data_IF_132403502977
#
_entry.id   IF_132403502977
#
_cell.length_a   1.000
_cell.length_b   1.000
_cell.length_c   1.000
_cell.angle_alpha   90.00
_cell.angle_beta   90.00
_cell.angle_gamma   90.00
#
_symmetry.space_group_name_H-M   'P 1'
#
loop_
_entity.id
_entity.type
_entity.pdbx_description
1 polymer ?
#
# COMPACT_ATOMS: atom_id res chain seq x y z
N UNK A 1 9.47 2.68 -14.71
CA UNK A 1 8.49 1.22 -14.19
C UNK A 1 8.96 1.45 -12.35
N UNK A 2 8.05 1.89 -11.66
CA UNK A 2 8.43 1.97 -9.54
C UNK A 2 8.40 0.57 -9.77
N UNK A 3 9.63 0.15 -8.75
CA UNK A 3 9.63 -1.86 -8.64
C UNK A 3 8.81 -1.92 -7.52
N UNK A 4 8.21 -2.95 -7.06
CA UNK A 4 7.72 -2.89 -5.43
C UNK A 4 8.94 -2.57 -4.17
N UNK A 5 9.07 -1.78 -3.73
CA UNK A 5 9.92 -1.80 -2.64
C UNK A 5 9.03 -1.55 -0.99
N UNK A 6 9.87 -2.67 -0.28
CA UNK A 6 9.28 -2.59 1.05
C UNK A 6 10.27 -1.65 2.46
N UNK A 7 9.64 -1.30 3.09
CA UNK A 7 10.18 -0.15 3.80
C UNK A 7 10.30 -1.15 5.25
N UNK A 8 11.33 -1.27 5.99
CA UNK A 8 11.10 -1.90 7.48
C UNK A 8 11.10 -0.68 8.09
N UNK A 9 9.85 -0.77 9.50
CA UNK A 9 10.03 0.17 10.41
C UNK A 9 11.74 0.29 11.04
N UNK A 10 12.41 1.83 10.81
CA UNK A 10 13.60 1.87 11.33
C UNK A 10 13.56 2.13 12.93
N UNK A 11 14.62 2.44 13.23
CA UNK A 11 15.06 1.78 14.83
C UNK A 11 14.69 3.41 15.95
N UNK A 12 14.34 4.44 15.36
CA UNK A 12 14.03 5.50 15.54
C UNK A 12 12.64 6.10 15.85
N UNK A 13 11.98 5.51 16.96
CA UNK A 13 10.92 5.12 17.40
C UNK A 13 10.72 6.60 17.93
N UNK A 14 11.37 7.54 18.32
CA UNK A 14 11.19 8.87 18.54
C UNK A 14 11.01 10.04 17.99
N UNK A 15 11.83 9.31 16.93
CA UNK A 15 11.46 10.74 15.66
C UNK A 15 10.23 10.30 14.52
N UNK A 16 9.64 8.71 14.95
CA UNK A 16 8.40 8.75 14.00
C UNK A 16 7.32 9.07 14.81
N UNK A 17 7.39 8.94 16.72
CA UNK A 17 6.37 9.52 17.46
C UNK A 17 6.18 10.78 16.99
N UNK A 18 7.42 12.16 16.80
CA UNK A 18 7.32 13.45 16.74
C UNK A 18 6.73 13.80 16.00
N UNK A 19 6.99 12.54 14.07
CA UNK A 19 6.19 13.08 12.84
C UNK A 19 5.18 12.77 13.13
N UNK A 20 4.66 11.43 13.89
CA UNK A 20 3.03 11.18 13.89
C UNK A 20 2.36 12.42 14.46
N UNK A 21 2.74 13.11 15.80
CA UNK A 21 1.97 14.07 16.53
C UNK A 21 1.95 15.55 15.31
N UNK A 22 3.21 15.65 14.46
CA UNK A 22 3.36 16.88 13.47
C UNK A 22 1.90 16.63 12.86
N UNK A 23 2.05 15.34 12.30
CA UNK A 23 0.58 14.79 10.89
C UNK A 23 -0.29 15.29 11.46
N UNK A 24 -0.72 14.99 12.83
CA UNK A 24 -2.31 15.15 13.27
C UNK A 24 -2.30 16.87 13.28
N UNK A 25 -1.66 17.76 13.42
CA UNK A 25 -1.85 18.93 13.57
C UNK A 25 -2.78 19.50 12.44
N UNK A 26 -3.81 20.50 12.46
CA UNK A 26 -4.81 21.23 11.82
C UNK A 26 -3.87 22.02 11.05
N UNK A 27 -3.00 21.96 10.48
CA UNK A 27 -1.81 23.34 10.48
C UNK A 27 -1.21 23.38 9.00
N UNK A 28 -1.34 23.82 8.08
CA UNK A 28 -0.45 24.00 6.73
C UNK A 28 0.64 23.41 6.88
N UNK A 29 0.97 21.85 6.28
CA UNK A 29 2.38 21.93 6.45
C UNK A 29 3.10 21.49 5.37
N UNK A 30 4.34 21.70 5.20
CA UNK A 30 5.54 21.92 4.14
C UNK A 30 6.31 20.66 4.09
N UNK A 31 6.86 20.12 3.20
CA UNK A 31 7.89 19.30 2.79
C UNK A 31 9.25 20.02 2.56
N UNK A 32 10.38 20.03 3.64
CA UNK A 32 11.19 20.57 3.00
C UNK A 32 12.26 19.10 2.67
N UNK A 33 13.32 19.66 1.63
CA UNK A 33 14.39 19.11 1.76
C UNK A 33 15.78 19.83 0.80
N UNK A 34 16.50 20.05 1.62
CA UNK A 34 17.43 20.87 1.61
C UNK A 34 17.02 22.94 1.54
N UNK A 35 17.16 23.57 0.70
CA UNK A 35 16.39 24.73 0.56
C UNK A 35 15.37 24.84 -0.40
N UNK A 36 15.06 23.44 -0.79
CA UNK A 36 13.29 23.80 -1.35
C UNK A 36 12.72 23.04 0.46
N UNK A 37 11.29 23.62 -0.28
CA UNK A 37 10.03 24.17 0.82
C UNK A 37 8.72 24.11 -0.10
N UNK A 38 8.00 22.67 -0.41
CA UNK A 38 6.51 22.45 -1.06
C UNK A 38 5.66 22.43 -0.06
N UNK A 39 4.40 22.64 -0.13
CA UNK A 39 3.05 22.68 0.39
C UNK A 39 3.13 21.20 0.35
N UNK A 40 2.86 20.51 1.73
CA UNK A 40 2.32 18.95 1.40
C UNK A 40 0.93 19.09 1.01
N UNK A 41 0.50 18.31 -0.18
CA UNK A 41 -1.26 17.62 -0.29
C UNK A 41 -1.90 16.94 1.21
N UNK A 42 -2.80 17.20 1.24
CA UNK A 42 -3.34 16.23 2.14
C UNK A 42 -3.53 15.41 2.07
N UNK A 43 -3.89 14.61 0.56
CA UNK A 43 -3.61 13.00 0.39
C UNK A 43 -2.40 12.71 1.22
N UNK A 44 -1.12 13.01 0.34
CA UNK A 44 0.27 13.04 0.63
C UNK A 44 0.24 12.99 2.36
N UNK A 45 -0.26 13.69 2.90
CA UNK A 45 -0.41 14.13 4.51
C UNK A 45 -0.89 12.43 5.21
N UNK A 46 -2.08 12.16 4.45
CA UNK A 46 -3.21 10.99 5.38
C UNK A 46 -2.23 9.85 5.18
N UNK A 47 -1.93 9.52 4.10
CA UNK A 47 -0.51 8.48 3.33
C UNK A 47 0.61 8.61 4.36
N UNK A 48 1.16 9.82 4.44
CA UNK A 48 2.26 10.12 5.41
C UNK A 48 1.90 9.45 7.36
N UNK A 49 0.76 9.73 7.74
CA UNK A 49 -0.13 9.24 8.82
C UNK A 49 -0.03 7.93 9.22
N UNK A 50 -0.83 7.33 8.01
CA UNK A 50 -0.94 5.73 7.88
C UNK A 50 0.54 5.26 7.99
N UNK A 51 1.66 4.97 7.22
CA UNK A 51 2.52 4.98 7.33
C UNK A 51 3.87 4.94 8.25
N UNK A 52 3.53 6.17 9.06
CA UNK A 52 3.81 6.28 10.57
C UNK A 52 3.33 5.49 11.15
N UNK A 53 1.81 5.58 11.34
CA UNK A 53 1.39 4.25 12.03
C UNK A 53 1.91 3.08 12.06
N UNK A 54 2.05 2.41 10.70
CA UNK A 54 2.41 1.39 10.78
C UNK A 54 3.69 0.55 11.26
N UNK A 55 4.48 1.98 10.99
CA UNK A 55 6.17 2.10 11.22
C UNK A 55 5.92 1.82 12.82
N UNK A 56 5.24 2.31 13.49
CA UNK A 56 5.60 2.55 15.25
C UNK A 56 4.65 1.39 15.51
N UNK A 57 3.75 0.38 14.89
CA UNK A 57 3.50 -0.96 15.09
C UNK A 57 4.62 -2.09 15.19
N UNK A 58 5.60 -1.60 14.23
CA UNK A 58 6.43 -2.69 13.92
C UNK A 58 6.07 -3.25 12.72
N UNK A 59 5.17 -2.96 11.86
CA UNK A 59 5.21 -2.83 10.61
C UNK A 59 5.80 -3.02 9.34
N UNK A 60 6.40 -3.77 8.39
CA UNK A 60 6.63 -3.35 7.07
C UNK A 60 5.94 -2.56 6.61
N UNK A 61 6.21 -1.34 5.66
CA UNK A 61 5.07 -1.02 4.72
C UNK A 61 5.38 -0.99 3.28
N UNK A 62 4.67 -1.49 2.42
CA UNK A 62 5.23 -1.61 0.98
C UNK A 62 4.71 -1.03 -0.17
N UNK A 63 5.25 -0.48 -1.18
CA UNK A 63 4.81 0.66 -2.52
C UNK A 63 5.10 -0.45 -3.39
N UNK A 64 3.71 -0.84 -4.37
CA UNK A 64 3.75 -1.23 -5.57
C UNK A 64 2.75 -0.79 -6.37
N UNK A 65 3.33 -0.66 -7.64
CA UNK A 65 2.93 -0.18 -8.80
C UNK A 65 1.26 -1.08 -9.18
N UNK A 66 0.58 -0.33 -9.54
CA UNK A 66 -1.06 -0.99 -9.77
C UNK A 66 -0.85 -1.75 -10.91
N UNK A 67 0.26 -1.65 -11.51
CA UNK A 67 0.31 -2.90 -12.28
C UNK A 67 0.97 -4.08 -12.26
N UNK A 68 1.14 -4.02 -11.23
CA UNK A 68 2.01 -5.17 -10.49
C UNK A 68 1.35 -6.30 -10.73
N UNK A 69 1.94 -7.83 -11.12
CA UNK A 69 0.52 -9.14 -11.09
C UNK A 69 0.84 -10.05 -9.67
N UNK A 70 -0.20 -10.08 -9.30
CA UNK A 70 -0.19 -10.83 -8.23
C UNK A 70 -0.64 -12.10 -8.48
N UNK A 71 0.17 -13.35 -7.49
CA UNK A 71 -0.60 -14.59 -7.50
C UNK A 71 -2.06 -14.67 -6.92
N UNK A 72 -2.34 -15.66 -7.43
CA UNK A 72 -4.27 -16.14 -6.42
C UNK A 72 -3.46 -16.28 -4.96
N UNK A 73 -2.52 -16.62 -4.56
CA UNK A 73 -2.60 -16.51 -3.02
C UNK A 73 -2.01 -14.93 -2.71
N UNK A 74 -1.37 -14.36 -3.14
CA UNK A 74 -0.70 -12.83 -2.71
C UNK A 74 -2.33 -11.92 -3.05
N UNK A 75 -3.50 -12.10 -3.99
CA UNK A 75 -4.85 -11.59 -3.67
C UNK A 75 -5.39 -11.99 -3.03
N UNK A 76 -5.45 -13.19 -2.59
CA UNK A 76 -6.59 -13.91 -1.38
C UNK A 76 -6.25 -13.05 0.16
N UNK A 77 -4.67 -12.96 -0.09
CA UNK A 77 -4.09 -12.08 1.32
C UNK A 77 -4.54 -11.21 1.76
N UNK A 78 -4.19 -10.48 0.12
CA UNK A 78 -4.68 -8.96 0.56
C UNK A 78 -5.92 -8.25 0.72
N UNK A 79 -7.25 -9.20 -0.07
CA UNK A 79 -8.54 -8.93 0.20
C UNK A 79 -8.75 -9.88 1.59
N UNK A 80 -8.29 -10.77 1.91
CA UNK A 80 -8.56 -11.49 3.16
C UNK A 80 -9.51 -12.47 3.20
N UNK A 81 -9.45 -12.98 2.51
CA UNK A 81 -10.13 -14.53 1.75
C UNK A 81 -9.14 -15.67 1.65
N UNK A 82 -10.06 -16.76 1.64
CA UNK A 82 -9.20 -18.38 1.68
C UNK A 82 -8.86 -18.58 0.09
N UNK A 83 -8.03 -19.07 -0.79
CA UNK A 83 -7.58 -19.05 -2.00
C UNK A 83 -8.24 -19.82 -2.79
N UNK A 84 -9.03 -21.09 -2.57
CA UNK A 84 -10.04 -21.49 -3.29
C UNK A 84 -11.39 -20.40 -2.91
N UNK A 85 -11.76 -19.45 -2.03
CA UNK A 85 -12.20 -18.50 -2.31
C UNK A 85 -12.20 -17.48 -2.94
N UNK A 86 -11.30 -16.97 -3.75
CA UNK A 86 -10.42 -16.37 -4.78
C UNK A 86 -10.86 -17.03 -5.78
N UNK A 87 -10.64 -18.50 -5.96
CA UNK A 87 -10.81 -18.91 -6.67
C UNK A 87 -12.58 -18.93 -7.81
N UNK A 88 -13.27 -19.16 -7.08
CA UNK A 88 -14.44 -18.91 -7.20
C UNK A 88 -14.97 -17.39 -7.73
N UNK A 89 -14.28 -16.68 -7.41
CA UNK A 89 -14.57 -15.37 -7.76
C UNK A 89 -13.92 -15.00 -8.88
N UNK A 90 -12.99 -15.93 -8.99
CA UNK A 90 -12.58 -15.57 -10.69
C UNK A 90 -13.17 -16.03 -11.79
N UNK A 91 -13.64 -17.13 -11.29
CA UNK A 91 -14.01 -18.52 -12.19
C UNK A 91 -15.45 -17.52 -12.33
N UNK A 92 -15.99 -16.80 -11.57
CA UNK A 92 -17.27 -16.35 -11.88
C UNK A 92 -17.43 -15.17 -12.07
N UNK A 93 -16.26 -14.83 -13.13
CA UNK A 93 -15.81 -13.02 -13.67
C UNK A 93 -15.73 -12.19 -12.69
N UNK A 94 -15.70 -12.41 -11.51
CA UNK A 94 -15.95 -11.03 -10.61
C UNK A 94 -14.43 -10.35 -10.59
N UNK A 95 -13.45 -10.64 -10.63
CA UNK A 95 -12.21 -10.37 -10.63
C UNK A 95 -11.50 -10.80 -11.55
N UNK A 96 -10.97 -9.88 -12.81
CA UNK A 96 -10.10 -10.08 -13.89
C UNK A 96 -9.32 -10.89 -13.57
N UNK A 97 -9.00 -11.73 -14.32
CA UNK A 97 -7.47 -11.91 -14.53
C UNK A 97 -6.47 -13.09 -15.71
N UNK A 98 -5.45 -12.65 -15.76
CA UNK A 98 -4.61 -13.30 -16.76
C UNK A 98 -3.84 -14.92 -16.92
N UNK A 99 -3.96 -15.47 -17.79
CA UNK A 99 -2.89 -16.50 -17.53
C UNK A 99 -1.60 -16.48 -18.32
N UNK A 100 -0.69 -15.84 -18.15
CA UNK A 100 0.74 -15.16 -18.75
C UNK A 100 1.20 -17.05 -18.72
N UNK A 101 1.08 -17.81 -18.95
CA UNK A 101 1.69 -19.46 -18.94
C UNK A 101 0.24 -20.24 -18.40
N UNK A 102 0.78 -21.29 -17.14
CA UNK A 102 1.14 -21.78 -16.27
C UNK A 102 -0.30 -21.80 -15.30
N UNK A 103 -0.17 -20.12 -14.88
CA UNK A 103 -0.78 -19.60 -13.21
C UNK A 103 -1.81 -18.60 -13.38
N UNK A 104 -2.70 -18.33 -13.27
CA UNK A 104 -3.19 -17.30 -13.28
C UNK A 104 -2.61 -16.41 -12.35
N UNK A 105 -2.66 -14.56 -13.05
CA UNK A 105 -2.18 -14.04 -12.54
C UNK A 105 -3.48 -12.77 -12.19
N UNK A 106 -3.11 -11.50 -11.15
CA UNK A 106 -4.34 -10.36 -10.98
C UNK A 106 -3.33 -9.31 -10.89
N UNK A 107 -3.89 -8.39 -11.39
CA UNK A 107 -3.40 -6.87 -11.53
C UNK A 107 -3.68 -6.59 -10.02
N UNK A 108 -2.79 -5.56 -9.51
CA UNK A 108 -3.32 -5.78 -8.27
C UNK A 108 -4.68 -4.29 -8.50
N UNK A 109 -4.41 -3.53 -8.97
CA UNK A 109 -5.67 -2.59 -9.42
C UNK A 109 -6.60 -3.50 -9.72
N UNK A 110 -6.88 -4.49 -9.96
CA UNK A 110 -8.59 -5.60 -10.25
C UNK A 110 -8.97 -5.95 -8.68
N UNK A 111 -7.78 -6.52 -8.20
CA UNK A 111 -8.03 -6.82 -6.84
C UNK A 111 -8.71 -5.27 -5.80
N UNK A 112 -7.97 -4.41 -5.81
CA UNK A 112 -8.13 -3.54 -5.08
C UNK A 112 -9.66 -2.81 -5.24
N UNK A 113 -10.17 -3.04 -6.98
CA UNK A 113 -11.38 -2.14 -6.99
C UNK A 113 -12.15 -3.40 -6.47
N UNK A 114 -11.98 -4.64 -6.38
CA UNK A 114 -13.03 -5.64 -5.95
C UNK A 114 -13.41 -5.17 -4.21
N UNK A 115 -12.48 -4.60 -3.54
CA UNK A 115 -13.01 -4.42 -2.35
C UNK A 115 -13.72 -3.10 -2.02
N UNK A 116 -13.75 -2.35 -2.97
CA UNK A 116 -14.69 -1.29 -2.73
C UNK A 116 -15.88 -1.40 -3.55
#
# INVERSE_FOLDING_TARGET
>A
MTRETTVLPGQDSALLDAVGVALQEQAPATLTVGDSSVPLPPELRSVLADVVRAMRRGQAVTFAPMSQQLTTQQAADLIGVSRPTLIKLLESGRIPYETPGRHRRLRLSDVLAFQE
#
